data_IF_884882260653
#
_entry.id   IF_884882260653
#
_cell.length_a   1.000
_cell.length_b   1.000
_cell.length_c   1.000
_cell.angle_alpha   90.00
_cell.angle_beta   90.00
_cell.angle_gamma   90.00
#
_symmetry.space_group_name_H-M   'P 1'
#
loop_
_entity.id
_entity.type
_entity.pdbx_description
1 polymer ?
#
# COMPACT_ATOMS: atom_id res chain seq x y z
N UNK A 1 -2.88 -1.48 20.48
CA UNK A 1 -2.61 -2.10 21.40
C UNK A 1 -3.77 -2.11 22.36
N UNK A 2 -4.34 -3.36 22.66
CA UNK A 2 -5.37 -3.33 24.18
C UNK A 2 -4.89 -2.97 25.02
N UNK A 3 -3.94 -2.30 25.92
CA UNK A 3 -3.75 -1.01 26.81
C UNK A 3 -3.78 0.25 26.33
N UNK A 4 -3.35 0.78 25.08
CA UNK A 4 -3.75 1.66 24.77
C UNK A 4 -5.44 2.47 24.61
N UNK A 5 -5.78 1.27 23.99
CA UNK A 5 -7.24 1.31 23.75
C UNK A 5 -8.44 1.38 25.20
N UNK A 6 -7.61 0.31 26.35
CA UNK A 6 -8.50 0.18 27.86
C UNK A 6 -7.99 1.25 28.26
N UNK A 7 -6.85 2.32 28.26
CA UNK A 7 -6.90 3.86 28.73
C UNK A 7 -7.60 4.85 28.23
N UNK A 8 -7.60 4.54 27.17
CA UNK A 8 -8.37 5.20 26.20
C UNK A 8 -9.85 5.03 26.59
N UNK A 9 -9.91 3.74 27.10
CA UNK A 9 -11.92 3.24 26.79
C UNK A 9 -12.44 3.94 28.82
N UNK A 10 -11.08 3.74 29.81
CA UNK A 10 -11.47 4.11 31.06
C UNK A 10 -11.46 5.83 30.94
N UNK A 11 -10.53 6.30 30.70
CA UNK A 11 -10.75 7.99 30.31
C UNK A 11 -11.82 8.78 29.51
N UNK A 12 -12.71 8.11 28.67
CA UNK A 12 -13.67 8.51 28.56
C UNK A 12 -15.34 7.84 29.57
N UNK A 13 -14.71 6.62 30.72
CA UNK A 13 -15.40 6.43 31.34
C UNK A 13 -16.61 5.22 30.52
N UNK A 14 -15.91 4.46 30.01
CA UNK A 14 -16.88 3.47 29.07
C UNK A 14 -15.29 1.88 29.33
N UNK A 15 -15.48 1.35 30.51
CA UNK A 15 -14.20 0.81 30.65
C UNK A 15 -14.52 -0.67 30.03
N UNK A 16 -13.38 -0.81 28.81
CA UNK A 16 -13.71 -2.35 27.99
C UNK A 16 -12.82 -3.48 28.62
N UNK A 17 -12.09 -3.27 29.67
CA UNK A 17 -11.64 -4.29 30.65
C UNK A 17 -10.63 -4.99 29.43
N UNK A 18 -10.03 -4.35 28.88
CA UNK A 18 -8.93 -5.55 27.67
C UNK A 18 -7.89 -4.98 28.35
N UNK A 19 -7.52 -4.59 29.36
CA UNK A 19 -5.74 -4.06 29.53
C UNK A 19 -4.74 -4.72 29.81
N UNK A 20 -5.08 -6.21 28.95
CA UNK A 20 -4.60 -7.10 28.99
C UNK A 20 -4.37 -8.41 27.88
N UNK A 21 -3.35 -8.85 27.36
CA UNK A 21 -3.77 -10.20 26.50
C UNK A 21 -4.66 -10.94 26.84
N UNK A 22 -4.28 -11.46 28.56
CA UNK A 22 -4.98 -13.13 28.45
C UNK A 22 -6.40 -12.38 29.22
N UNK A 23 -6.76 -11.18 29.06
CA UNK A 23 -7.82 -10.59 29.42
C UNK A 23 -8.50 -10.71 28.29
N UNK A 24 -8.28 -10.05 27.05
CA UNK A 24 -8.57 -9.78 25.58
C UNK A 24 -9.01 -11.30 24.82
N UNK A 25 -7.75 -12.60 25.22
CA UNK A 25 -8.10 -13.86 24.61
C UNK A 25 -9.47 -14.44 25.31
N UNK A 26 -9.35 -14.45 26.84
CA UNK A 26 -10.61 -14.80 27.21
C UNK A 26 -11.49 -14.15 26.78
N UNK A 27 -12.00 -12.72 26.54
CA UNK A 27 -13.29 -12.36 25.61
C UNK A 27 -13.61 -12.90 24.13
N UNK A 28 -12.26 -12.84 23.61
CA UNK A 28 -12.71 -13.34 22.76
C UNK A 28 -13.32 -14.77 22.82
N UNK A 29 -12.29 -15.44 23.27
CA UNK A 29 -12.87 -17.16 23.65
C UNK A 29 -14.30 -17.40 24.31
N UNK A 30 -14.75 -16.02 24.98
CA UNK A 30 -16.21 -16.12 25.20
C UNK A 30 -17.44 -16.12 24.22
N UNK A 31 -17.02 -15.35 23.01
CA UNK A 31 -17.58 -15.08 21.95
C UNK A 31 -17.75 -16.69 21.42
N UNK A 32 -17.26 -17.55 21.45
CA UNK A 32 -17.26 -18.91 21.33
C UNK A 32 -17.07 -18.79 19.22
N UNK A 33 -16.83 -20.12 19.00
CA UNK A 33 -16.83 -19.96 17.47
C UNK A 33 -18.31 -19.88 16.27
N UNK A 34 -18.15 -19.18 16.02
CA UNK A 34 -19.24 -18.77 14.79
C UNK A 34 -20.40 -20.16 14.97
N UNK A 35 -21.77 -20.26 15.31
CA UNK A 35 -22.41 -21.03 15.23
C UNK A 35 -23.96 -20.73 13.99
N UNK A 36 -23.72 -19.82 13.67
CA UNK A 36 -24.60 -19.37 12.26
C UNK A 36 -24.30 -19.89 11.00
N UNK A 37 -25.54 -20.11 10.06
CA UNK A 37 -25.60 -19.87 8.95
C UNK A 37 -24.29 -18.91 8.25
N UNK A 38 -23.28 -19.38 7.32
CA UNK A 38 -22.45 -18.44 6.32
C UNK A 38 -23.19 -17.80 5.61
N UNK A 39 -22.76 -16.54 5.92
CA UNK A 39 -23.61 -15.77 4.85
C UNK A 39 -23.12 -16.09 2.93
N UNK A 40 -24.25 -16.12 2.27
CA UNK A 40 -24.42 -16.54 1.03
C UNK A 40 -23.17 -15.83 0.30
N UNK A 41 -22.79 -16.29 -0.44
CA UNK A 41 -21.84 -15.20 -1.46
C UNK A 41 -22.78 -14.62 -2.35
N UNK A 42 -22.66 -13.02 -2.43
CA UNK A 42 -23.35 -12.32 -3.54
C UNK A 42 -22.43 -12.00 -4.36
N UNK A 43 -22.43 -12.35 -5.64
CA UNK A 43 -21.56 -12.14 -6.74
C UNK A 43 -21.83 -10.52 -6.80
N UNK A 44 -20.27 -10.16 -6.93
CA UNK A 44 -20.26 -8.51 -7.61
C UNK A 44 -20.07 -8.91 -8.89
N UNK A 45 -20.65 -7.60 -9.65
CA UNK A 45 -20.23 -7.86 -11.03
C UNK A 45 -18.56 -7.21 -11.32
N UNK A 46 -18.28 -7.86 -12.49
CA UNK A 46 -16.56 -7.69 -12.74
C UNK A 46 -16.72 -6.47 -12.85
N UNK A 47 -15.78 -5.06 -11.95
CA UNK A 47 -15.66 -4.08 -12.59
C UNK A 47 -14.55 -3.93 -14.18
N UNK A 48 -15.49 -3.10 -15.48
CA UNK A 48 -14.83 -3.12 -16.67
C UNK A 48 -13.29 -2.79 -16.95
N UNK A 49 -12.29 -3.40 -17.28
CA UNK A 49 -10.96 -2.97 -17.13
C UNK A 49 -10.85 -1.53 -17.95
N UNK A 50 -10.01 -0.19 -17.24
CA UNK A 50 -9.82 0.79 -17.09
C UNK A 50 -9.19 1.24 -18.86
N UNK A 51 -9.96 1.69 -19.72
CA UNK A 51 -9.46 2.59 -20.56
C UNK A 51 -7.89 3.49 -20.25
N UNK A 52 -7.25 2.64 -20.98
CA UNK A 52 -5.68 3.75 -20.50
C UNK A 52 -4.93 3.89 -21.80
N UNK A 53 -4.97 5.47 -21.74
CA UNK A 53 -4.25 6.26 -22.94
C UNK A 53 -2.32 5.65 -22.88
N UNK A 54 -2.08 5.49 -24.16
CA UNK A 54 -0.48 5.48 -24.50
C UNK A 54 0.40 6.09 -23.28
N UNK A 55 0.41 6.82 -22.72
CA UNK A 55 1.17 7.43 -21.19
C UNK A 55 0.72 6.70 -19.78
N UNK A 56 -0.44 6.28 -20.03
CA UNK A 56 -0.97 6.15 -18.60
C UNK A 56 -0.27 4.67 -18.11
N UNK A 57 -1.30 4.47 -16.98
CA UNK A 57 -1.04 2.56 -16.50
C UNK A 57 -1.24 2.84 -15.11
N UNK A 58 -2.11 1.38 -14.55
CA UNK A 58 -2.70 0.96 -13.50
C UNK A 58 -1.24 1.04 -12.43
N UNK A 59 -1.88 1.70 -11.31
CA UNK A 59 -0.88 1.78 -10.52
C UNK A 59 -1.15 0.79 -9.23
N UNK A 60 0.21 -0.05 -9.02
CA UNK A 60 -0.08 -1.83 -8.08
C UNK A 60 1.24 -1.37 -7.55
N UNK A 61 0.77 -1.53 -5.85
CA UNK A 61 1.32 -1.41 -5.25
C UNK A 61 1.33 -2.25 -3.53
N UNK A 62 1.85 -2.20 -3.12
CA UNK A 62 2.34 -3.47 -1.84
C UNK A 62 3.39 -2.36 -0.86
N UNK A 63 3.24 -2.96 0.90
CA UNK A 63 4.13 -2.50 1.75
C UNK A 63 5.05 -2.96 1.86
N UNK A 64 6.05 -2.82 1.73
CA UNK A 64 7.86 -3.00 2.14
C UNK A 64 7.15 -3.86 3.62
N UNK A 65 8.49 -5.09 4.12
CA UNK A 65 8.51 -5.21 5.90
C UNK A 65 9.12 -3.95 6.18
N UNK A 66 10.32 -2.49 5.80
CA UNK A 66 11.08 -1.81 6.09
C UNK A 66 9.96 -0.66 5.55
N UNK A 67 9.33 0.04 6.07
CA UNK A 67 8.94 1.59 4.98
C UNK A 67 8.74 2.54 5.81
N UNK A 68 7.60 3.41 5.78
CA UNK A 68 7.44 4.65 6.59
C UNK A 68 6.38 4.03 7.90
N UNK A 69 6.16 3.06 8.54
CA UNK A 69 5.36 2.28 9.41
C UNK A 69 5.67 3.52 10.67
N UNK A 70 4.90 3.51 11.37
CA UNK A 70 4.36 4.65 12.42
C UNK A 70 5.63 3.43 13.80
N UNK A 71 5.31 2.44 14.26
CA UNK A 71 6.12 1.16 14.83
C UNK A 71 7.18 1.46 14.55
N UNK A 72 7.96 2.12 13.34
CA UNK A 72 9.61 2.11 13.25
C UNK A 72 10.48 3.19 12.82
N UNK A 73 9.48 4.56 13.69
CA UNK A 73 9.68 5.55 13.48
C UNK A 73 10.68 5.70 15.03
N UNK A 74 11.63 6.66 14.68
CA UNK A 74 13.30 6.74 15.44
C UNK A 74 14.05 5.98 15.05
N UNK A 75 13.89 4.79 14.57
CA UNK A 75 14.86 3.77 14.42
C UNK A 75 15.96 4.06 13.07
N UNK A 76 16.62 4.52 12.65
CA UNK A 76 17.33 5.25 11.75
C UNK A 76 18.40 4.43 10.87
N UNK A 77 19.32 3.73 11.92
CA UNK A 77 20.09 2.64 11.60
C UNK A 77 19.30 1.46 10.76
N UNK A 78 17.82 1.42 11.40
CA UNK A 78 17.22 0.04 11.27
C UNK A 78 16.38 0.60 9.19
N UNK A 79 16.13 1.79 9.69
CA UNK A 79 16.03 2.52 8.01
C UNK A 79 16.67 1.98 6.93
N UNK A 80 18.32 2.74 7.62
CA UNK A 80 19.19 2.62 6.63
C UNK A 80 19.15 1.13 5.94
N UNK A 81 18.58 0.05 6.49
CA UNK A 81 19.10 -1.55 5.71
C UNK A 81 17.53 -1.71 5.17
N UNK A 82 16.76 -0.64 4.78
CA UNK A 82 15.28 -0.77 3.96
C UNK A 82 16.02 -1.17 2.27
N UNK A 83 15.20 -1.48 1.31
CA UNK A 83 15.58 -2.08 0.33
C UNK A 83 15.30 -0.97 -0.58
N UNK A 84 15.98 -0.24 -1.39
CA UNK A 84 15.80 0.89 -2.33
C UNK A 84 14.54 0.74 -3.12
N UNK A 85 13.67 1.76 -3.05
CA UNK A 85 12.06 2.48 -3.17
C UNK A 85 12.43 2.81 -5.11
N UNK A 86 11.96 1.41 -5.49
CA UNK A 86 12.14 1.25 -6.84
C UNK A 86 10.60 1.10 -7.91
N UNK A 87 10.49 1.93 -8.86
CA UNK A 87 9.03 1.59 -9.47
C UNK A 87 9.77 0.53 -10.56
N UNK A 88 8.69 -0.45 -11.06
CA UNK A 88 8.91 -1.58 -11.73
C UNK A 88 7.76 -1.51 -12.85
N UNK A 89 8.53 -1.40 -14.16
CA UNK A 89 7.90 -1.59 -15.33
C UNK A 89 8.05 -2.64 -16.69
N UNK A 90 7.04 -2.78 -17.64
CA UNK A 90 7.51 -3.49 -18.60
C UNK A 90 8.42 -3.09 -19.33
N UNK A 91 9.48 -4.31 -20.26
CA UNK A 91 10.12 -3.59 -21.71
C UNK A 91 9.67 -3.03 -22.28
N UNK A 92 8.07 -3.05 -22.75
CA UNK A 92 7.50 -2.36 -23.88
C UNK A 92 7.34 -0.60 -23.17
N UNK A 93 6.93 -0.62 -22.33
CA UNK A 93 6.66 0.51 -21.55
C UNK A 93 8.27 1.18 -21.47
N UNK A 94 9.13 0.39 -20.77
CA UNK A 94 10.11 1.52 -20.70
C UNK A 94 10.60 2.14 -22.31
N UNK A 95 10.71 0.88 -23.46
CA UNK A 95 10.73 1.53 -24.99
C UNK A 95 10.21 2.15 -25.15
N UNK A 96 9.18 2.55 -24.84
CA UNK A 96 8.09 3.50 -25.60
C UNK A 96 8.30 4.73 -25.13
N UNK A 97 9.00 5.35 -23.63
CA UNK A 97 9.30 5.87 -22.85
C UNK A 97 10.72 6.42 -22.78
N UNK A 98 11.27 5.51 -23.44
CA UNK A 98 12.88 5.51 -23.37
C UNK A 98 13.81 5.44 -22.08
N UNK A 99 13.49 4.91 -21.21
CA UNK A 99 14.17 4.36 -20.03
C UNK A 99 14.52 3.27 -20.21
N UNK A 100 15.46 2.91 -19.29
CA UNK A 100 16.20 1.70 -19.07
C UNK A 100 16.63 1.34 -17.39
N UNK A 101 16.35 0.31 -16.87
CA UNK A 101 17.09 0.30 -15.76
C UNK A 101 17.85 1.07 -14.66
N UNK A 102 17.24 1.55 -14.19
CA UNK A 102 18.56 3.10 -13.58
C UNK A 102 18.02 4.21 -13.61
N UNK A 103 17.11 4.68 -14.53
CA UNK A 103 16.71 5.94 -15.20
C UNK A 103 15.49 6.57 -13.88
N UNK A 104 15.37 7.32 -14.62
CA UNK A 104 14.09 8.36 -13.20
C UNK A 104 12.78 8.06 -14.00
N UNK A 105 11.36 7.50 -12.98
CA UNK A 105 10.20 8.40 -13.76
C UNK A 105 9.59 8.64 -13.03
N UNK A 106 8.77 9.70 -13.91
CA UNK A 106 7.58 10.66 -12.77
C UNK A 106 6.34 9.66 -13.11
N UNK A 107 5.68 9.37 -11.91
CA UNK A 107 4.42 8.51 -11.31
C UNK A 107 3.31 9.73 -11.08
N UNK A 108 2.04 10.14 -12.03
CA UNK A 108 1.51 11.31 -11.29
C UNK A 108 0.19 11.17 -11.90
N UNK A 109 -0.44 11.46 -11.06
CA UNK A 109 -2.09 11.94 -11.28
C UNK A 109 -2.67 13.78 -11.15
N UNK A 110 -3.98 13.65 -11.25
CA UNK A 110 -4.26 14.67 -10.68
C UNK A 110 -3.74 15.56 -9.49
N UNK A 111 -3.70 14.86 -8.53
CA UNK A 111 -3.38 15.20 -6.89
C UNK A 111 -1.60 15.56 -6.80
N UNK A 112 -1.34 14.95 -7.86
CA UNK A 112 0.47 14.95 -7.92
C UNK A 112 1.57 14.02 -8.12
N UNK A 113 2.31 14.08 -7.81
CA UNK A 113 3.46 12.98 -8.60
C UNK A 113 4.27 12.45 -7.51
N UNK A 114 5.37 11.55 -7.64
CA UNK A 114 6.39 10.62 -7.50
C UNK A 114 7.20 10.58 -8.53
N UNK A 115 8.89 10.95 -8.05
CA UNK A 115 10.11 10.39 -9.06
C UNK A 115 10.50 9.20 -8.41
N UNK A 116 10.73 8.48 -9.09
CA UNK A 116 11.17 7.10 -8.45
C UNK A 116 12.50 6.33 -9.75
N UNK A 117 13.58 5.48 -9.17
CA UNK A 117 14.72 5.11 -10.16
C UNK A 117 13.84 3.51 -10.39
N UNK A 118 13.73 3.69 -12.14
CA UNK A 118 12.85 2.76 -12.37
C UNK A 118 13.74 0.98 -12.37
N UNK A 119 13.15 -0.13 -12.67
CA UNK A 119 13.83 -1.34 -12.50
C UNK A 119 12.85 -1.72 -14.09
N UNK A 120 13.24 -2.50 -14.91
CA UNK A 120 12.63 -3.48 -15.95
C UNK A 120 12.79 -4.42 -16.09
N UNK A 121 11.34 -5.31 -15.51
CA UNK A 121 11.28 -6.22 -15.40
C UNK A 121 9.73 -7.01 -15.81
N UNK A 122 9.79 -8.20 -16.07
CA UNK A 122 8.61 -8.78 -17.08
C UNK A 122 7.47 -8.92 -16.14
N UNK A 123 6.33 -7.85 -16.68
CA UNK A 123 5.12 -7.27 -15.77
C UNK A 123 4.50 -7.16 -16.88
N UNK A 124 3.09 -7.00 -16.46
CA UNK A 124 2.02 -6.23 -17.33
C UNK A 124 2.56 -5.20 -18.29
N UNK A 125 2.00 -4.77 -19.35
CA UNK A 125 2.40 -3.78 -19.90
C UNK A 125 1.70 -2.02 -19.47
N UNK A 126 0.46 -2.16 -19.14
CA UNK A 126 -0.67 -1.34 -18.33
C UNK A 126 -0.40 -1.10 -16.82
N UNK A 127 0.58 -1.89 -16.29
CA UNK A 127 1.09 -1.77 -15.09
C UNK A 127 2.16 -1.11 -14.76
N UNK A 128 1.98 -0.36 -13.49
CA UNK A 128 3.25 0.16 -12.96
C UNK A 128 3.10 0.03 -11.56
N UNK A 129 4.31 -0.43 -10.98
CA UNK A 129 4.58 -1.17 -9.84
C UNK A 129 5.11 -0.38 -8.85
N UNK A 130 4.98 0.00 -7.67
CA UNK A 130 5.68 0.69 -6.75
C UNK A 130 5.26 0.53 -5.08
N UNK A 131 5.96 0.48 -4.11
CA UNK A 131 6.33 0.68 -2.86
C UNK A 131 5.08 1.10 -2.57
N UNK A 132 4.13 1.25 -1.88
CA UNK A 132 3.45 2.19 -1.08
C UNK A 132 3.42 3.44 -0.07
N UNK A 133 4.39 3.11 0.80
CA UNK A 133 4.73 3.70 1.55
C UNK A 133 6.24 3.93 2.01
N UNK A 134 7.31 3.65 0.67
CA UNK A 134 8.71 4.19 1.13
C UNK A 134 8.94 5.05 1.01
N UNK A 135 10.00 5.84 2.03
CA UNK A 135 10.78 6.84 1.41
C UNK A 135 10.70 7.02 -0.22
N UNK A 136 9.97 8.62 -0.55
CA UNK A 136 9.99 8.81 -2.21
C UNK A 136 8.49 8.62 -2.71
N UNK A 137 8.05 7.31 -2.35
CA UNK A 137 7.20 6.77 -2.94
C UNK A 137 5.62 7.15 -2.01
N UNK A 138 5.41 6.96 -0.96
CA UNK A 138 4.39 7.77 -0.21
C UNK A 138 2.82 7.86 -0.97
N UNK A 139 2.85 6.64 -1.56
CA UNK A 139 1.12 6.71 -2.75
C UNK A 139 0.33 7.48 -2.39
N UNK A 140 -0.09 7.02 -1.46
CA UNK A 140 -1.29 7.44 -0.39
C UNK A 140 -1.43 8.81 -0.31
N UNK A 141 -0.79 9.52 0.64
CA UNK A 141 -0.11 10.71 0.45
C UNK A 141 -0.04 11.94 -0.56
N UNK A 142 1.07 11.16 -1.94
CA UNK A 142 1.21 12.02 -3.02
C UNK A 142 -0.13 11.94 -3.94
N UNK A 143 -0.32 10.81 -4.45
CA UNK A 143 -1.46 10.60 -5.79
C UNK A 143 -2.75 10.41 -4.97
N UNK A 144 -3.34 10.21 -3.66
CA UNK A 144 -4.62 9.75 -2.92
C UNK A 144 -4.89 8.30 -3.33
N UNK A 145 -4.35 7.52 -4.12
CA UNK A 145 -4.20 6.43 -4.27
C UNK A 145 -3.78 5.38 -4.18
N UNK A 146 -3.82 4.59 -3.12
CA UNK A 146 -3.02 3.39 -2.59
C UNK A 146 -2.70 1.98 -3.94
N UNK A 147 -3.73 1.73 -4.47
CA UNK A 147 -3.61 0.71 -5.39
C UNK A 147 -4.88 0.37 -6.91
N UNK A 148 -4.76 0.46 -8.10
CA UNK A 148 -5.42 0.36 -9.02
C UNK A 148 -6.19 1.51 -9.32
N UNK A 149 -5.34 2.76 -8.97
CA UNK A 149 -5.54 4.11 -9.55
C UNK A 149 -4.79 4.27 -10.96
N UNK A 150 -5.34 4.91 -11.82
CA UNK A 150 -5.03 5.40 -13.39
C UNK A 150 -3.62 6.77 -13.26
N UNK A 151 -2.58 6.56 -13.48
CA UNK A 151 -1.45 6.93 -13.35
C UNK A 151 -0.74 7.36 -14.61
N UNK A 152 -0.08 8.88 -14.84
CA UNK A 152 0.74 8.60 -16.01
C UNK A 152 1.81 8.42 -15.57
N UNK A 153 2.83 7.81 -16.73
CA UNK A 153 3.99 7.67 -16.47
C UNK A 153 4.73 7.86 -17.69
N UNK A 154 5.65 9.13 -17.05
CA UNK A 154 6.78 9.40 -18.08
C UNK A 154 8.05 9.32 -17.69
N UNK A 155 9.20 9.57 -18.86
CA UNK A 155 10.50 9.58 -17.86
C UNK A 155 10.82 10.82 -17.09
N UNK A 156 11.34 11.26 -16.71
CA UNK A 156 11.81 12.32 -15.44
C UNK A 156 12.34 13.11 -15.85
#
# INVERSE_FOLDING_TARGET
DVRILSMIADALGKTISLGTVSAASREIASLGPWDGARATFTATPERSAATLAADEALITSWRRLLDLGTLQKGEENLAGTARQTIAVISPKRATSIGVTTGDKISISNAQGSVVLPVLVEDIHDDAVWAPRNSRGSELLAKLGNAHGGVVKVVKA
#
